data_IF_811036604062
#
_entry.id   IF_811036604062
#
_cell.length_a   1.000
_cell.length_b   1.000
_cell.length_c   1.000
_cell.angle_alpha   90.00
_cell.angle_beta   90.00
_cell.angle_gamma   90.00
#
_symmetry.space_group_name_H-M   'P 1'
#
loop_
_entity.id
_entity.type
_entity.pdbx_description
1 polymer ?
#
# COMPACT_ATOMS: atom_id res chain seq x y z
N UNK A 1 -13.70 -25.50 -15.09
CA UNK A 1 -13.77 -24.52 -14.29
C UNK A 1 -14.83 -24.20 -13.49
N UNK A 2 -15.36 -24.71 -12.84
CA UNK A 2 -16.93 -24.42 -12.22
C UNK A 2 -16.50 -23.71 -11.00
N UNK A 3 -16.99 -22.57 -11.24
CA UNK A 3 -16.62 -21.17 -10.53
C UNK A 3 -18.10 -21.67 -9.50
N UNK A 4 -17.46 -22.75 -8.31
CA UNK A 4 -18.31 -23.19 -7.32
C UNK A 4 -19.66 -22.35 -6.56
N UNK A 5 -20.82 -22.35 -6.71
CA UNK A 5 -21.57 -21.32 -5.58
C UNK A 5 -21.07 -21.14 -4.48
N UNK A 6 -20.21 -22.19 -3.88
CA UNK A 6 -19.70 -21.55 -2.53
C UNK A 6 -19.44 -20.40 -2.28
N UNK A 7 -17.93 -20.27 -4.00
CA UNK A 7 -17.51 -19.09 -4.04
C UNK A 7 -18.25 -17.94 -3.83
N UNK A 8 -19.35 -17.74 -4.83
CA UNK A 8 -19.97 -16.54 -5.13
C UNK A 8 -20.66 -15.94 -3.83
N UNK A 9 -21.01 -16.95 -2.98
CA UNK A 9 -21.48 -16.52 -1.62
C UNK A 9 -20.42 -15.99 -1.03
N UNK A 10 -19.36 -16.79 -0.68
CA UNK A 10 -18.02 -15.91 0.01
C UNK A 10 -17.75 -14.54 -0.30
N UNK A 11 -17.86 -14.40 -1.78
CA UNK A 11 -17.81 -13.18 -2.82
C UNK A 11 -18.45 -12.15 -2.07
N UNK A 12 -20.32 -12.34 -2.20
CA UNK A 12 -21.40 -11.67 -1.31
C UNK A 12 -20.83 -11.72 -0.07
N UNK A 13 -20.81 -12.40 0.85
CA UNK A 13 -20.40 -12.01 2.11
C UNK A 13 -19.25 -10.64 2.17
N UNK A 14 -17.82 -11.29 1.62
CA UNK A 14 -17.00 -10.24 1.63
C UNK A 14 -17.44 -8.66 1.15
N UNK A 15 -17.75 -8.87 -0.14
CA UNK A 15 -18.73 -7.24 -0.58
C UNK A 15 -19.60 -6.84 0.48
N UNK A 16 -20.39 -7.21 0.82
CA UNK A 16 -21.53 -7.14 2.07
C UNK A 16 -20.32 -6.31 3.10
N UNK A 17 -19.40 -6.90 3.69
CA UNK A 17 -18.87 -6.75 4.65
C UNK A 17 -18.19 -5.47 4.32
N UNK A 18 -17.18 -5.37 3.12
CA UNK A 18 -16.59 -4.04 2.80
C UNK A 18 -17.57 -2.61 2.62
N UNK A 19 -19.18 -3.30 2.24
CA UNK A 19 -20.44 -1.99 2.23
C UNK A 19 -20.64 -1.98 3.60
N UNK A 20 -20.57 -2.46 4.35
CA UNK A 20 -21.04 -2.34 5.96
C UNK A 20 -19.85 -1.59 6.37
N UNK A 21 -18.83 -1.65 6.23
CA UNK A 21 -17.67 -1.32 6.54
C UNK A 21 -17.24 0.25 6.32
N UNK A 22 -17.89 0.77 4.98
CA UNK A 22 -17.84 1.82 4.57
C UNK A 22 -19.12 2.81 4.55
N UNK A 23 -19.80 2.29 5.31
CA UNK A 23 -20.82 2.56 5.65
C UNK A 23 -20.91 3.01 6.94
N UNK A 24 -20.81 1.97 7.51
CA UNK A 24 -20.17 2.49 9.65
C UNK A 24 -19.13 3.97 9.08
N UNK A 25 -18.14 3.92 8.43
CA UNK A 25 -16.87 4.91 8.30
C UNK A 25 -17.79 6.16 7.78
N UNK A 26 -18.61 6.21 6.91
CA UNK A 26 -19.36 7.61 6.32
C UNK A 26 -20.69 7.98 7.75
N UNK A 27 -20.67 6.50 8.25
CA UNK A 27 -22.07 7.02 9.11
C UNK A 27 -21.15 7.84 10.40
N UNK A 28 -20.00 7.75 10.80
CA UNK A 28 -19.45 8.41 11.62
C UNK A 28 -18.53 9.71 11.24
N UNK A 29 -18.40 9.70 10.30
CA UNK A 29 -18.38 11.23 9.36
C UNK A 29 -19.31 12.09 9.07
N UNK A 30 -20.74 11.40 9.16
CA UNK A 30 -21.87 12.53 8.75
C UNK A 30 -22.28 13.08 10.21
N UNK A 31 -22.64 11.71 10.93
CA UNK A 31 -22.41 11.90 12.61
C UNK A 31 -21.65 13.05 13.00
N UNK A 32 -20.31 13.03 12.72
CA UNK A 32 -19.69 14.07 13.53
C UNK A 32 -19.90 15.56 12.83
N UNK A 33 -20.14 15.23 11.41
CA UNK A 33 -20.56 16.69 10.72
C UNK A 33 -21.52 17.41 11.05
N UNK A 34 -22.39 16.52 11.57
CA UNK A 34 -24.30 17.26 11.69
C UNK A 34 -24.15 17.62 13.58
N UNK A 35 -23.14 16.96 14.28
CA UNK A 35 -22.94 16.79 15.94
C UNK A 35 -21.96 18.03 16.19
N UNK A 36 -21.03 18.28 15.20
CA UNK A 36 -19.86 19.43 15.33
C UNK A 36 -20.55 20.38 15.48
N UNK A 37 -20.55 21.22 16.62
CA UNK A 37 -21.10 22.89 17.01
C UNK A 37 -20.04 23.51 16.39
N UNK A 38 -20.30 23.81 15.12
CA UNK A 38 -19.44 24.81 13.93
C UNK A 38 -18.84 26.07 14.99
N UNK A 39 -17.93 26.45 14.92
CA UNK A 39 -17.49 27.18 15.85
C UNK A 39 -17.91 28.42 15.15
N UNK A 40 -18.21 29.86 16.70
CA UNK A 40 -19.68 30.22 15.99
C UNK A 40 -18.20 31.63 15.17
N UNK A 41 -16.88 31.71 15.02
CA UNK A 41 -16.13 32.46 14.26
C UNK A 41 -15.29 31.58 13.57
N UNK A 42 -15.47 31.76 12.59
CA UNK A 42 -14.58 31.08 11.51
C UNK A 42 -13.48 31.93 10.73
N UNK A 43 -12.41 32.03 11.92
CA UNK A 43 -11.24 32.85 11.35
C UNK A 43 -9.83 32.53 10.36
N UNK A 44 -9.84 33.30 9.30
CA UNK A 44 -8.90 32.58 8.32
C UNK A 44 -7.67 32.01 9.19
N UNK A 45 -6.94 32.31 10.23
CA UNK A 45 -5.94 31.68 10.80
C UNK A 45 -6.08 30.20 11.03
N UNK A 46 -7.69 29.80 11.11
CA UNK A 46 -7.79 28.40 11.47
C UNK A 46 -7.33 27.59 10.81
N UNK A 47 -7.49 27.89 9.30
CA UNK A 47 -7.19 27.05 7.92
C UNK A 47 -6.27 27.55 7.05
N UNK A 48 -5.15 28.26 7.81
CA UNK A 48 -3.67 28.42 7.70
C UNK A 48 -2.66 26.90 8.21
N UNK A 49 -2.05 26.27 7.40
CA UNK A 49 -1.12 25.00 7.49
C UNK A 49 -0.42 25.49 8.67
N UNK A 50 -0.05 24.31 9.55
CA UNK A 50 0.40 24.49 10.82
C UNK A 50 1.58 24.98 10.73
N UNK A 51 2.42 26.18 11.29
CA UNK A 51 3.58 26.64 11.61
C UNK A 51 3.99 27.45 12.54
N UNK A 52 3.33 26.67 14.14
CA UNK A 52 3.28 27.68 14.72
C UNK A 52 3.10 29.01 15.01
N UNK A 53 2.00 29.33 14.25
CA UNK A 53 1.69 30.93 14.18
C UNK A 53 2.50 31.71 13.06
N UNK A 54 2.99 30.77 12.29
CA UNK A 54 3.94 32.00 11.17
C UNK A 54 3.23 31.48 9.89
N UNK A 55 3.16 32.42 9.17
CA UNK A 55 2.82 31.67 7.75
C UNK A 55 3.96 31.02 7.11
N UNK A 56 3.40 29.64 5.95
CA UNK A 56 4.35 29.11 5.95
C UNK A 56 5.79 29.42 4.81
N UNK A 57 6.80 29.25 5.15
CA UNK A 57 7.72 29.55 4.52
C UNK A 57 7.80 28.91 3.16
N UNK A 58 7.38 27.21 2.84
CA UNK A 58 7.11 26.91 1.29
C UNK A 58 6.22 26.09 1.61
N UNK A 59 5.78 26.40 -0.24
CA UNK A 59 4.52 25.68 -0.83
C UNK A 59 4.94 23.96 -0.34
N UNK A 60 4.01 23.25 0.18
CA UNK A 60 4.19 21.73 0.29
C UNK A 60 4.02 21.25 -1.11
N UNK A 61 4.16 21.85 -2.32
CA UNK A 61 4.15 20.84 -3.42
C UNK A 61 5.73 21.09 -4.20
N UNK A 62 6.90 21.01 -3.30
CA UNK A 62 8.28 21.03 -3.38
C UNK A 62 8.67 19.65 -4.18
N UNK A 63 9.30 19.84 -4.76
CA UNK A 63 10.07 18.30 -5.16
C UNK A 63 10.54 17.32 -3.69
N UNK A 64 9.66 15.83 -3.74
CA UNK A 64 10.12 15.36 -2.87
C UNK A 64 11.34 14.86 -3.22
N UNK A 65 11.92 14.25 -2.75
CA UNK A 65 13.25 13.70 -2.64
C UNK A 65 13.50 12.56 -3.65
N UNK A 66 14.18 11.60 -4.61
CA UNK A 66 14.15 10.97 -5.40
C UNK A 66 14.02 9.38 -4.39
N UNK A 67 14.36 9.81 -3.46
CA UNK A 67 14.50 8.67 -2.46
C UNK A 67 13.52 7.73 -2.69
N UNK A 68 12.33 8.30 -2.68
CA UNK A 68 10.66 7.77 -1.66
C UNK A 68 10.32 6.78 -3.38
N UNK A 69 10.53 7.49 -4.53
CA UNK A 69 10.11 6.68 -6.25
C UNK A 69 10.87 5.51 -6.00
N UNK A 70 12.40 5.40 -5.85
CA UNK A 70 13.48 4.23 -5.63
C UNK A 70 13.03 3.65 -4.47
N UNK A 71 12.66 3.71 -3.62
CA UNK A 71 11.51 2.37 -2.47
C UNK A 71 10.50 2.23 -3.57
N UNK A 72 9.44 3.00 -3.65
CA UNK A 72 8.16 2.42 -4.47
C UNK A 72 8.89 1.50 -5.73
N UNK A 73 9.50 2.10 -6.70
CA UNK A 73 9.89 0.76 -7.46
C UNK A 73 10.34 -0.29 -7.49
N UNK A 74 11.56 -0.08 -6.28
CA UNK A 74 11.74 -1.66 -5.46
C UNK A 74 10.63 -2.51 -5.14
N UNK A 75 9.86 -1.72 -4.40
CA UNK A 75 8.69 -2.75 -3.35
C UNK A 75 7.80 -2.93 -4.56
N UNK A 76 7.24 -2.03 -5.58
CA UNK A 76 6.94 -2.89 -7.20
C UNK A 76 7.43 -3.91 -7.69
N UNK A 77 8.57 -3.76 -7.75
CA UNK A 77 9.71 -5.28 -8.54
C UNK A 77 9.26 -6.16 -7.50
N UNK A 78 9.48 -6.46 -6.55
CA UNK A 78 9.35 -7.19 -5.56
C UNK A 78 7.84 -7.93 -5.69
N UNK A 79 6.79 -6.99 -5.21
CA UNK A 79 5.63 -7.36 -5.25
C UNK A 79 4.71 -8.15 -6.51
N UNK A 80 5.52 -7.80 -7.88
CA UNK A 80 5.17 -8.28 -8.98
C UNK A 80 5.85 -9.85 -8.80
N UNK A 81 7.39 -9.66 -8.21
CA UNK A 81 7.86 -11.18 -8.35
C UNK A 81 7.17 -12.24 -7.36
N UNK A 82 6.40 -11.58 -6.24
CA UNK A 82 5.78 -12.79 -5.60
C UNK A 82 4.62 -12.50 -5.60
N UNK A 83 3.88 -11.63 -6.35
CA UNK A 83 2.29 -12.43 -7.23
C UNK A 83 2.91 -13.42 -8.44
N UNK A 84 3.97 -13.37 -8.57
CA UNK A 84 4.42 -14.97 -9.60
C UNK A 84 4.43 -15.97 -9.15
N UNK A 85 4.46 -16.10 -7.73
CA UNK A 85 4.54 -17.34 -7.12
C UNK A 85 2.89 -18.09 -7.12
N UNK A 86 1.93 -16.95 -7.17
CA UNK A 86 0.85 -17.75 -6.74
C UNK A 86 0.33 -18.96 -7.88
N UNK A 87 1.06 -18.69 -9.21
CA UNK A 87 0.54 -19.78 -10.14
C UNK A 87 1.23 -20.91 -10.03
N UNK A 88 2.59 -20.91 -8.95
CA UNK A 88 2.96 -22.30 -8.60
C UNK A 88 2.95 -22.70 -7.59
N UNK A 89 1.78 -22.27 -6.51
CA UNK A 89 1.35 -22.57 -5.07
C UNK A 89 0.06 -24.36 -5.85
N UNK A 90 -0.73 -24.04 -6.89
CA UNK A 90 -1.67 -25.18 -7.16
C UNK A 90 -0.29 -26.51 -7.94
N UNK A 91 0.65 -25.92 -8.21
CA UNK A 91 1.39 -26.61 -9.11
C UNK A 91 2.77 -27.91 -7.95
N UNK A 92 2.91 -27.18 -6.85
CA UNK A 92 4.03 -27.51 -5.95
C UNK A 92 3.95 -29.21 -5.91
N UNK A 93 2.60 -29.71 -5.81
CA UNK A 93 2.91 -31.32 -5.95
C UNK A 93 3.40 -32.02 -7.05
N UNK A 94 3.23 -31.44 -8.73
CA UNK A 94 3.55 -31.93 -9.92
C UNK A 94 4.68 -31.48 -9.97
N UNK A 95 5.61 -29.89 -9.76
CA UNK A 95 7.09 -29.23 -9.91
C UNK A 95 7.71 -30.22 -8.72
N UNK A 96 7.49 -30.46 -8.06
CA UNK A 96 8.55 -31.08 -6.67
C UNK A 96 9.48 -30.58 -6.14
N UNK A 97 10.38 -31.26 -6.28
CA UNK A 97 12.22 -30.53 -6.18
C UNK A 97 12.27 -29.54 -7.31
N UNK A 98 12.02 -29.98 -8.70
CA UNK A 98 12.18 -29.29 -9.88
C UNK A 98 11.51 -27.61 -9.64
N UNK A 99 10.65 -27.25 -9.02
CA UNK A 99 9.79 -26.17 -8.82
C UNK A 99 10.55 -25.65 -7.26
N UNK A 100 10.82 -26.44 -7.05
CA UNK A 100 11.80 -25.98 -5.40
C UNK A 100 13.14 -25.59 -5.77
N UNK A 101 13.59 -25.76 -6.53
CA UNK A 101 14.54 -24.98 -7.23
C UNK A 101 14.53 -23.81 -7.53
N UNK A 102 13.80 -23.71 -9.13
CA UNK A 102 13.44 -22.59 -9.54
C UNK A 102 13.25 -21.32 -8.66
N UNK A 103 12.30 -21.68 -7.58
CA UNK A 103 11.75 -20.55 -6.58
C UNK A 103 13.01 -20.53 -5.84
N UNK A 104 13.59 -21.19 -5.49
CA UNK A 104 15.02 -20.93 -4.52
C UNK A 104 15.98 -19.83 -6.12
N UNK A 105 16.58 -20.66 -7.09
CA UNK A 105 16.88 -19.71 -7.75
C UNK A 105 15.77 -18.28 -8.01
N UNK A 106 14.92 -18.14 -7.93
CA UNK A 106 14.26 -16.80 -8.65
C UNK A 106 14.46 -15.82 -6.87
N UNK A 107 14.11 -16.37 -5.98
CA UNK A 107 14.44 -15.18 -4.65
C UNK A 107 15.90 -15.37 -3.96
N UNK A 108 16.85 -15.79 -4.87
CA UNK A 108 18.26 -15.59 -4.78
C UNK A 108 18.50 -14.37 -5.55
N UNK A 109 18.27 -14.41 -7.02
CA UNK A 109 18.15 -12.94 -7.42
C UNK A 109 17.69 -11.72 -7.04
N UNK A 110 16.66 -12.13 -6.48
CA UNK A 110 15.76 -10.87 -5.66
C UNK A 110 16.48 -10.05 -4.43
N UNK A 111 17.23 -11.61 -3.97
CA UNK A 111 18.32 -11.30 -2.59
C UNK A 111 19.24 -10.17 -3.01
N UNK A 112 19.78 -11.06 -4.05
CA UNK A 112 21.24 -10.14 -4.51
C UNK A 112 20.45 -8.41 -5.34
N UNK A 113 19.48 -8.39 -6.04
CA UNK A 113 19.36 -7.15 -6.56
C UNK A 113 19.02 -6.20 -4.88
N UNK A 114 18.07 -6.65 -4.22
CA UNK A 114 17.66 -5.89 -2.79
C UNK A 114 19.32 -6.06 -2.35
N UNK A 115 19.95 -6.56 -2.02
CA UNK A 115 21.91 -6.36 -1.20
C UNK A 115 22.26 -5.32 -2.28
N UNK A 116 22.99 -5.21 -4.05
CA UNK A 116 23.19 -4.29 -4.82
C UNK A 116 22.36 -2.83 -4.03
N UNK A 117 20.95 -2.58 -4.18
CA UNK A 117 20.58 -1.25 -3.79
C UNK A 117 20.89 -0.67 -2.94
N UNK A 118 20.74 -1.52 -1.66
CA UNK A 118 21.19 -1.65 -0.27
C UNK A 118 22.52 -0.93 -0.02
N UNK A 119 23.50 -1.20 -0.62
CA UNK A 119 24.90 -1.34 -1.04
C UNK A 119 24.78 0.03 -1.65
N UNK A 120 24.18 0.85 -2.68
CA UNK A 120 24.34 1.69 -3.61
C UNK A 120 23.46 2.57 -2.71
N UNK A 121 22.61 2.38 -2.26
CA UNK A 121 22.09 3.57 -1.39
C UNK A 121 22.66 4.40 -0.16
N UNK A 122 23.37 3.19 0.61
CA UNK A 122 24.18 3.63 1.69
C UNK A 122 25.17 4.64 0.97
N UNK A 123 25.46 4.37 -0.27
CA UNK A 123 26.66 5.11 -0.32
C UNK A 123 26.55 6.60 -1.17
N UNK A 124 24.99 6.85 -1.83
CA UNK A 124 24.92 8.06 -2.02
C UNK A 124 24.31 9.07 -0.99
N UNK A 125 24.02 8.32 0.42
CA UNK A 125 23.39 8.84 1.42
C UNK A 125 24.40 9.12 2.46
N UNK A 126 26.25 9.26 2.30
CA UNK A 126 26.97 9.83 2.60
C UNK A 126 27.29 11.42 2.31
#
# INVERSE_FOLDING_TARGET
MRINFLSMEKIFFVALYLLIALAVGMGIVILHLLLSEKPKTSTKEKYLPFESGMVPFHDARGRLPVKFYIFALAFLIFDIEVALLFPYVPLVKELGKFGLAEILFFFTILFLAYIYIRETALKEWK
#
